data_IF_920557090015
#
_entry.id   IF_920557090015
#
_cell.length_a   1.000
_cell.length_b   1.000
_cell.length_c   1.000
_cell.angle_alpha   90.00
_cell.angle_beta   90.00
_cell.angle_gamma   90.00
#
_symmetry.space_group_name_H-M   'P 1'
#
loop_
_entity.id
_entity.type
_entity.pdbx_description
1 polymer ?
#
# COMPACT_ATOMS: atom_id res chain seq x y z
N UNK A 1 5.24 -32.51 0.52
CA UNK A 1 5.66 -32.67 1.84
C UNK A 1 5.38 -31.34 2.62
N UNK A 2 4.11 -31.62 3.60
CA UNK A 2 3.99 -30.24 4.52
C UNK A 2 4.98 -29.97 5.34
N UNK A 3 5.43 -29.27 6.45
CA UNK A 3 5.85 -28.85 7.34
C UNK A 3 7.48 -27.73 6.75
N UNK A 4 7.26 -26.68 7.20
CA UNK A 4 6.43 -25.39 8.34
C UNK A 4 6.38 -24.31 7.98
N UNK A 5 5.33 -23.59 8.91
CA UNK A 5 5.41 -22.21 8.32
C UNK A 5 6.30 -21.14 9.07
N UNK A 6 6.91 -21.66 9.38
CA UNK A 6 8.22 -21.02 10.32
C UNK A 6 9.14 -20.86 8.84
N UNK A 7 9.61 -21.41 7.70
CA UNK A 7 10.49 -20.81 6.83
C UNK A 7 9.89 -19.77 5.91
N UNK A 8 8.35 -19.31 6.08
CA UNK A 8 7.85 -17.95 5.64
C UNK A 8 8.13 -16.79 6.84
N UNK A 9 8.10 -16.93 7.88
CA UNK A 9 8.55 -15.52 8.70
C UNK A 9 9.64 -15.14 9.16
N UNK A 10 10.84 -15.82 7.69
CA UNK A 10 12.71 -15.42 7.63
C UNK A 10 12.67 -14.50 6.89
N UNK A 11 11.87 -13.99 6.06
CA UNK A 11 11.96 -12.96 5.58
C UNK A 11 11.79 -11.36 5.54
N UNK A 12 10.89 -11.38 6.83
CA UNK A 12 10.34 -10.00 7.30
C UNK A 12 11.07 -8.98 8.15
N UNK A 13 12.41 -9.46 8.51
CA UNK A 13 13.23 -8.59 9.57
C UNK A 13 13.70 -6.90 9.03
N UNK A 14 13.74 -7.08 7.37
CA UNK A 14 14.05 -5.54 6.81
C UNK A 14 13.31 -4.60 6.68
N UNK A 15 13.14 -3.48 7.13
CA UNK A 15 12.83 -2.45 6.90
C UNK A 15 12.67 -1.75 5.81
N UNK A 16 12.98 -2.71 4.75
CA UNK A 16 13.07 -1.97 3.34
C UNK A 16 12.12 -2.62 2.66
N UNK A 17 11.21 -1.54 2.11
CA UNK A 17 10.14 -1.69 1.03
C UNK A 17 10.38 -2.90 -0.41
N UNK A 18 9.84 -4.03 0.06
CA UNK A 18 9.97 -5.11 -0.94
C UNK A 18 9.25 -4.66 -2.27
N UNK A 19 9.96 -4.53 -3.16
CA UNK A 19 9.43 -3.97 -4.60
C UNK A 19 9.68 -4.75 -5.74
N UNK A 20 9.23 -5.26 -7.08
CA UNK A 20 9.76 -5.58 -8.13
C UNK A 20 8.66 -5.11 -9.31
N UNK A 21 9.61 -5.03 -10.48
CA UNK A 21 8.75 -4.81 -11.80
C UNK A 21 8.19 -6.31 -12.43
N UNK A 22 7.38 -6.22 -13.39
CA UNK A 22 6.92 -7.22 -14.19
C UNK A 22 7.15 -8.54 -14.86
N UNK A 23 8.70 -8.39 -14.72
CA UNK A 23 9.91 -9.04 -15.37
C UNK A 23 10.42 -10.10 -13.73
N UNK A 24 9.87 -9.74 -12.55
CA UNK A 24 9.72 -10.07 -11.30
C UNK A 24 11.51 -9.66 -10.73
N UNK A 25 12.11 -8.47 -11.27
CA UNK A 25 13.28 -7.96 -11.11
C UNK A 25 13.20 -7.07 -9.73
N UNK A 26 14.01 -7.23 -8.57
CA UNK A 26 13.49 -6.45 -7.67
C UNK A 26 14.01 -4.64 -7.84
N UNK A 27 13.26 -3.79 -7.09
CA UNK A 27 13.79 -2.30 -7.72
C UNK A 27 14.16 -2.18 -6.06
N UNK A 28 14.84 -1.33 -6.54
CA UNK A 28 15.32 -0.56 -4.94
C UNK A 28 14.95 0.64 -4.82
N UNK A 29 13.63 0.85 -4.01
CA UNK A 29 12.60 2.42 -4.04
C UNK A 29 13.11 3.09 -3.09
N UNK A 30 14.26 4.16 -3.62
CA UNK A 30 14.46 5.19 -2.78
C UNK A 30 13.70 6.20 -1.64
N UNK A 31 13.60 6.18 -0.77
CA UNK A 31 12.49 6.98 -0.07
C UNK A 31 12.82 8.31 -0.21
N UNK A 32 14.12 9.02 0.27
CA UNK A 32 14.57 9.75 0.00
C UNK A 32 14.69 10.75 -1.20
N UNK A 33 14.17 9.74 -2.31
CA UNK A 33 13.90 10.43 -3.38
C UNK A 33 12.43 10.18 -4.39
N UNK A 34 12.07 10.39 -3.70
CA UNK A 34 10.52 9.28 -4.54
C UNK A 34 10.16 10.04 -5.99
N UNK A 35 10.17 11.50 -6.11
CA UNK A 35 9.65 11.48 -7.35
C UNK A 35 10.87 11.67 -8.71
N UNK A 36 12.61 11.49 -8.04
CA UNK A 36 13.08 10.84 -9.06
C UNK A 36 13.36 8.58 -9.24
N UNK A 37 12.87 8.41 -8.07
CA UNK A 37 12.63 6.91 -8.23
C UNK A 37 11.55 5.82 -9.29
N UNK A 38 10.46 7.23 -9.88
CA UNK A 38 9.78 6.27 -10.94
C UNK A 38 11.50 5.80 -11.91
N UNK A 39 11.98 4.85 -12.09
CA UNK A 39 13.13 4.43 -13.09
C UNK A 39 12.66 5.32 -14.23
N UNK A 40 13.70 6.31 -15.15
CA UNK A 40 13.89 6.39 -16.43
C UNK A 40 13.26 5.41 -17.14
N UNK A 41 12.12 5.63 -18.47
CA UNK A 41 11.56 5.05 -19.06
C UNK A 41 10.05 4.27 -18.75
N UNK A 42 10.19 3.61 -17.45
CA UNK A 42 8.86 3.13 -16.97
C UNK A 42 7.63 4.09 -17.01
N UNK A 43 6.94 3.78 -18.39
CA UNK A 43 5.46 4.55 -18.35
C UNK A 43 5.01 3.99 -18.83
N UNK A 44 3.57 3.40 -18.12
CA UNK A 44 2.65 2.56 -18.51
C UNK A 44 2.94 0.97 -17.69
N UNK A 45 4.02 1.15 -17.26
CA UNK A 45 4.78 -0.09 -16.38
C UNK A 45 3.81 -0.22 -14.97
N UNK A 46 4.09 -1.52 -14.42
CA UNK A 46 3.59 -1.79 -12.99
C UNK A 46 4.67 -2.06 -12.12
N UNK A 47 4.52 -0.98 -10.89
CA UNK A 47 5.18 -1.72 -9.59
C UNK A 47 4.50 -2.27 -8.81
N UNK A 48 5.68 -3.90 -8.55
CA UNK A 48 4.84 -5.00 -7.19
C UNK A 48 5.12 -4.02 -6.17
N UNK A 49 4.21 -4.17 -5.27
CA UNK A 49 5.04 -3.66 -3.98
C UNK A 49 4.19 -5.36 -3.37
N UNK A 50 5.14 -6.01 -2.57
CA UNK A 50 4.43 -6.84 -1.17
C UNK A 50 3.91 -6.26 -0.41
N UNK A 51 2.60 -6.33 0.33
CA UNK A 51 1.56 -5.76 0.94
C UNK A 51 1.20 -6.61 2.05
N UNK A 52 1.87 -7.58 2.72
CA UNK A 52 1.39 -8.88 3.92
C UNK A 52 0.10 -8.19 4.82
N UNK A 53 -0.20 -8.91 5.86
CA UNK A 53 -1.24 -9.09 6.60
C UNK A 53 -2.59 -9.15 6.23
N UNK A 54 -3.31 -8.56 5.82
CA UNK A 54 -4.75 -8.78 5.14
C UNK A 54 -4.55 -10.31 4.46
N UNK A 55 -3.69 -11.11 3.68
CA UNK A 55 -3.22 -12.63 3.31
C UNK A 55 -1.65 -12.50 3.87
N UNK A 56 -1.16 -12.98 3.64
CA UNK A 56 0.38 -13.64 3.91
C UNK A 56 1.04 -13.21 2.29
N UNK A 57 0.40 -13.37 1.08
CA UNK A 57 0.63 -13.40 -0.46
C UNK A 57 0.44 -11.77 -0.60
N UNK A 58 -0.15 -10.94 -0.03
CA UNK A 58 -1.24 -9.91 -0.42
C UNK A 58 -0.05 -8.73 -1.42
N UNK A 59 -0.61 -8.31 -2.37
CA UNK A 59 0.48 -7.50 -2.85
C UNK A 59 -0.16 -6.20 -3.99
N UNK A 60 0.26 -5.21 -3.90
CA UNK A 60 -0.02 -3.84 -4.31
C UNK A 60 0.36 -3.77 -5.23
N UNK A 61 -0.41 -3.03 -6.54
CA UNK A 61 0.31 -2.59 -7.94
C UNK A 61 0.41 -1.30 -8.05
N UNK A 62 1.29 -0.27 -8.44
CA UNK A 62 1.44 1.15 -8.37
C UNK A 62 1.42 1.08 -10.17
N UNK A 63 0.61 2.54 -10.70
CA UNK A 63 0.42 1.95 -12.19
C UNK A 63 0.79 3.94 -12.58
N UNK A 64 1.02 3.88 -13.35
CA UNK A 64 1.34 5.47 -13.75
C UNK A 64 0.69 5.44 -15.24
N UNK A 65 -0.81 6.23 -15.44
CA UNK A 65 -0.95 6.62 -16.21
C UNK A 65 -0.31 7.43 -17.95
N UNK A 66 -0.08 6.93 -18.56
CA UNK A 66 0.53 7.41 -19.72
C UNK A 66 -0.23 8.68 -20.65
N UNK A 67 -1.72 8.83 -19.79
CA UNK A 67 -2.40 9.85 -21.08
C UNK A 67 -2.64 11.41 -19.15
N UNK A 68 -2.69 10.63 -18.13
CA UNK A 68 -2.81 12.00 -17.26
C UNK A 68 -1.76 12.12 -16.23
N UNK A 69 -0.73 11.12 -16.68
CA UNK A 69 0.76 11.08 -15.37
C UNK A 69 0.15 10.16 -13.85
N UNK A 70 -1.09 10.57 -14.11
CA UNK A 70 -1.47 10.13 -12.66
C UNK A 70 -1.42 9.04 -12.62
N UNK A 71 -0.86 8.60 -10.70
CA UNK A 71 0.00 7.33 -10.54
C UNK A 71 -1.36 6.69 -9.48
N UNK A 72 -1.82 5.67 -10.20
CA UNK A 72 -2.63 5.06 -9.17
C UNK A 72 -2.09 3.58 -8.42
N UNK A 73 -2.04 3.56 -7.03
CA UNK A 73 -1.87 2.46 -6.23
C UNK A 73 -3.35 1.51 -5.77
N UNK A 74 -2.99 0.32 -6.57
CA UNK A 74 -4.13 -0.35 -6.62
C UNK A 74 -3.69 -1.95 -5.69
N UNK A 75 -4.07 -1.46 -4.23
CA UNK A 75 -4.59 -2.34 -2.72
C UNK A 75 -5.03 -3.48 -2.87
N UNK A 76 -5.65 -4.06 -3.66
CA UNK A 76 -6.47 -5.42 -3.35
C UNK A 76 -7.30 -5.26 -1.75
N UNK A 77 -6.93 -6.07 -1.17
CA UNK A 77 -7.92 -6.18 -0.10
C UNK A 77 -7.61 -5.33 1.07
N UNK A 78 -6.05 -4.95 0.79
CA UNK A 78 -5.40 -4.57 2.04
C UNK A 78 -5.48 -3.11 2.65
N UNK A 79 -6.20 -2.32 1.64
CA UNK A 79 -6.47 -0.90 2.47
C UNK A 79 -7.64 -0.26 1.54
N UNK A 80 -8.77 0.53 1.52
CA UNK A 80 -9.90 0.66 1.05
C UNK A 80 -11.08 1.59 1.77
N UNK A 81 -11.49 2.25 1.00
CA UNK A 81 -12.42 3.23 1.41
C UNK A 81 -13.61 2.72 1.78
N UNK A 82 -14.23 2.64 3.08
CA UNK A 82 -15.29 2.25 3.95
C UNK A 82 -16.30 3.13 3.56
N UNK A 83 -18.27 3.14 3.38
CA UNK A 83 -18.57 3.93 3.59
C UNK A 83 -19.30 3.88 5.01
N UNK A 84 -19.07 2.87 5.83
CA UNK A 84 -19.34 2.32 7.09
C UNK A 84 -19.24 3.73 8.09
N UNK A 85 -19.40 4.26 9.22
CA UNK A 85 -19.32 4.95 10.05
C UNK A 85 -18.93 6.77 9.67
N UNK A 86 -19.50 6.65 8.60
CA UNK A 86 -19.52 8.18 8.34
C UNK A 86 -18.59 8.07 7.14
N UNK A 87 -17.67 7.17 6.99
CA UNK A 87 -16.87 7.36 6.11
C UNK A 87 -15.31 7.26 6.17
N UNK A 88 -14.64 6.16 5.98
CA UNK A 88 -13.33 6.29 6.18
C UNK A 88 -12.62 5.02 5.67
N UNK A 89 -11.50 5.95 5.07
CA UNK A 89 -9.93 4.70 4.68
C UNK A 89 -10.00 3.53 5.87
N UNK A 90 -10.09 2.19 5.40
CA UNK A 90 -9.74 0.94 6.08
C UNK A 90 -8.70 -0.25 5.73
N UNK A 91 -8.60 -0.94 6.87
CA UNK A 91 -7.69 -2.03 6.70
C UNK A 91 -8.44 -3.13 6.87
N UNK A 92 -10.08 -3.04 6.92
CA UNK A 92 -11.04 -4.26 6.79
C UNK A 92 -10.24 -5.23 8.34
N UNK A 93 -10.12 -5.10 9.39
CA UNK A 93 -10.13 -5.81 10.63
C UNK A 93 -10.65 -7.22 10.54
N UNK A 94 -11.71 -7.27 9.99
CA UNK A 94 -12.52 -8.27 9.88
C UNK A 94 -12.37 -9.52 8.95
N UNK A 95 -11.86 -9.01 8.38
CA UNK A 95 -11.42 -10.24 7.22
C UNK A 95 -9.52 -10.12 7.26
N UNK A 96 -8.71 -9.40 8.09
CA UNK A 96 -7.87 -9.70 7.89
C UNK A 96 -6.76 -10.96 8.70
N UNK A 97 -6.13 -11.63 8.05
CA UNK A 97 -5.20 -12.58 8.44
C UNK A 97 -4.06 -12.52 9.78
N UNK A 98 -3.77 -11.19 9.46
CA UNK A 98 -2.65 -11.05 10.75
C UNK A 98 -2.58 -9.28 10.38
N UNK A 99 -3.64 -9.00 11.72
CA UNK A 99 -3.65 -7.35 11.79
C UNK A 99 -2.88 -6.80 12.08
N UNK A 100 -2.12 -7.31 13.00
CA UNK A 100 -0.81 -6.21 13.49
C UNK A 100 0.21 -6.22 12.18
N UNK A 101 0.11 -7.42 11.43
CA UNK A 101 1.41 -7.10 9.82
C UNK A 101 1.14 -6.15 9.19
N UNK A 102 -0.70 -6.60 8.72
CA UNK A 102 -1.28 -5.34 7.80
C UNK A 102 -1.12 -3.98 8.70
N UNK A 103 -0.81 -3.42 9.63
CA UNK A 103 -1.13 -2.19 10.30
C UNK A 103 0.27 -1.66 10.18
N UNK A 104 1.39 -2.39 10.47
CA UNK A 104 2.88 -2.22 9.87
C UNK A 104 3.34 -1.90 8.13
N UNK A 105 2.36 -3.00 7.82
CA UNK A 105 2.07 -2.58 6.15
C UNK A 105 1.54 -1.22 5.58
N UNK A 106 0.72 -1.18 6.03
CA UNK A 106 -0.05 0.37 5.85
C UNK A 106 0.78 1.63 6.43
N UNK A 107 1.74 1.34 7.07
CA UNK A 107 2.85 2.47 7.58
C UNK A 107 3.85 2.61 6.96
N UNK A 108 4.35 1.10 6.95
CA UNK A 108 5.30 1.22 6.45
C UNK A 108 5.74 1.36 4.61
N UNK A 109 5.01 0.63 4.32
CA UNK A 109 4.73 0.24 2.45
C UNK A 109 3.83 1.42 2.19
N UNK A 110 2.70 1.04 2.51
CA UNK A 110 1.72 2.40 1.84
C UNK A 110 1.90 3.24 2.14
N UNK A 111 2.35 4.07 3.46
CA UNK A 111 2.59 5.44 4.36
C UNK A 111 4.56 5.52 3.48
N UNK A 112 4.80 4.83 3.53
CA UNK A 112 6.21 5.26 3.09
C UNK A 112 6.58 5.62 1.58
N UNK A 113 5.48 4.81 0.64
CA UNK A 113 5.13 5.76 -0.50
C UNK A 113 4.27 6.62 -1.14
N UNK A 114 3.53 7.27 0.20
CA UNK A 114 2.44 7.86 -0.20
C UNK A 114 2.92 8.88 -1.36
N UNK A 115 3.92 9.20 -1.24
CA UNK A 115 4.47 10.62 -2.67
C UNK A 115 4.22 9.93 -4.01
N UNK A 116 4.50 8.52 -3.95
CA UNK A 116 3.89 8.00 -5.77
C UNK A 116 2.81 7.93 -5.82
N UNK A 117 1.65 7.69 -5.44
CA UNK A 117 0.41 7.68 -5.86
C UNK A 117 -0.41 8.59 -5.33
N UNK A 118 -1.33 9.03 -6.37
CA UNK A 118 -2.13 10.21 -6.14
C UNK A 118 -4.06 9.13 -6.11
N UNK A 119 -4.63 8.25 -6.08
CA UNK A 119 -5.02 7.25 -6.20
C UNK A 119 -5.15 6.29 -5.94
N UNK A 120 -5.86 5.74 -4.82
CA UNK A 120 -6.64 4.05 -4.14
C UNK A 120 -7.68 3.32 -4.56
N UNK A 121 -7.18 2.97 -5.20
CA UNK A 121 -8.08 1.62 -6.25
C UNK A 121 -7.91 0.84 -5.39
N UNK A 122 -9.50 0.37 -4.43
CA UNK A 122 -8.99 -1.53 -4.05
C UNK A 122 -9.47 -2.59 -4.83
N UNK A 123 -9.26 -3.60 -4.33
CA UNK A 123 -10.14 -4.69 -4.64
C UNK A 123 -11.90 -4.87 -4.36
N UNK A 124 -12.02 -4.43 -3.26
CA UNK A 124 -13.80 -4.24 -2.59
C UNK A 124 -13.92 -2.86 -2.36
N UNK A 125 -15.20 -2.34 -2.20
CA UNK A 125 -15.08 -0.98 -1.73
C UNK A 125 -15.02 0.06 -2.66
N UNK A 126 -14.59 1.12 -2.28
CA UNK A 126 -14.49 2.46 -3.18
C UNK A 126 -13.20 3.58 -3.13
N UNK A 127 -12.61 3.28 -4.22
CA UNK A 127 -11.68 4.54 -5.01
C UNK A 127 -11.82 5.77 -3.83
N UNK A 128 -10.51 6.02 -3.44
CA UNK A 128 -10.22 7.60 -3.19
C UNK A 128 -9.26 8.43 -3.78
N UNK A 129 -9.43 9.49 -4.30
CA UNK A 129 -8.88 10.39 -5.04
C UNK A 129 -8.12 11.59 -4.05
N UNK A 130 -6.64 11.82 -4.27
CA UNK A 130 -6.38 12.44 -3.82
C UNK A 130 -5.65 14.05 -4.69
N UNK A 131 -5.84 13.51 -5.92
CA UNK A 131 -5.66 14.98 -6.73
C UNK A 131 -6.48 16.45 -6.42
N UNK A 132 -7.63 16.04 -5.77
CA UNK A 132 -8.58 17.29 -5.61
C UNK A 132 -8.27 18.16 -4.41
N UNK A 133 -7.14 17.64 -3.79
CA UNK A 133 -6.55 18.11 -2.28
C UNK A 133 -5.16 19.19 -2.57
N UNK A 134 -4.76 20.30 -2.72
CA UNK A 134 -3.79 20.74 -2.61
C UNK A 134 -2.69 20.36 -2.40
N UNK A 135 -1.81 20.32 -3.30
CA UNK A 135 -0.44 19.54 -2.96
C UNK A 135 0.38 19.59 -1.75
N UNK A 136 0.24 20.65 -1.12
CA UNK A 136 0.94 21.02 0.22
C UNK A 136 -0.09 20.29 1.29
N UNK A 137 -0.79 20.25 1.35
CA UNK A 137 -1.78 19.22 2.29
C UNK A 137 -2.31 17.41 1.50
N UNK A 138 -1.41 17.50 0.28
CA UNK A 138 -2.04 15.93 0.26
C UNK A 138 -1.45 14.73 0.55
N UNK A 139 -0.01 15.13 0.86
CA UNK A 139 0.64 14.15 1.76
C UNK A 139 0.18 13.94 3.21
N UNK A 140 -0.43 14.92 3.93
CA UNK A 140 -1.07 14.68 5.34
C UNK A 140 -1.85 13.96 4.74
N UNK A 141 -3.12 14.70 4.27
CA UNK A 141 -4.50 13.82 4.14
C UNK A 141 -4.20 12.22 4.49
N UNK A 142 -3.19 12.01 3.23
CA UNK A 142 -3.07 10.64 2.75
C UNK A 142 -2.39 9.82 4.66
N UNK A 143 -1.80 10.51 4.53
CA UNK A 143 -1.28 10.04 6.00
C UNK A 143 -2.08 9.73 7.15
N UNK A 144 -2.91 11.13 7.50
CA UNK A 144 -4.35 10.89 8.53
C UNK A 144 -5.25 9.35 7.99
N UNK A 145 -5.49 9.56 6.18
CA UNK A 145 -6.22 8.55 6.45
C UNK A 145 -5.60 6.92 6.48
N UNK A 146 -4.21 7.35 6.33
CA UNK A 146 -3.72 5.38 6.67
C UNK A 146 -3.44 5.32 8.36
N UNK A 147 -3.39 6.24 9.20
CA UNK A 147 -3.56 6.36 10.18
C UNK A 147 -4.82 6.15 11.51
N UNK A 148 -5.80 6.46 10.41
CA UNK A 148 -7.40 6.14 10.88
C UNK A 148 -7.43 5.07 10.01
N UNK A 149 -7.02 3.83 9.49
CA UNK A 149 -7.24 2.93 9.17
C UNK A 149 -5.88 1.61 10.10
N UNK A 150 -4.58 2.25 10.08
CA UNK A 150 -4.05 1.54 11.21
C UNK A 150 -4.30 1.57 12.95
N UNK A 151 -5.06 2.67 13.25
CA UNK A 151 -6.17 2.52 14.41
C UNK A 151 -7.08 1.40 14.39
N UNK A 152 -7.90 1.55 13.34
CA UNK A 152 -9.27 0.84 13.09
C UNK A 152 -8.38 -0.80 13.44
N UNK A 153 -7.38 -0.91 12.64
CA UNK A 153 -6.39 -2.57 12.69
C UNK A 153 -6.73 -2.72 14.28
N UNK A 154 -5.82 -1.87 14.84
CA UNK A 154 -5.48 -1.70 16.17
C UNK A 154 -6.03 -2.33 17.07
N UNK A 155 -7.65 -1.90 17.22
CA UNK A 155 -8.57 -2.09 17.96
C UNK A 155 -9.55 -3.52 17.87
N UNK A 156 -8.78 -4.03 17.04
CA UNK A 156 -9.01 -5.57 17.17
C UNK A 156 -8.08 -6.65 17.47
N UNK A 157 -6.93 -6.39 17.83
CA UNK A 157 -5.79 -7.16 18.32
C UNK A 157 -5.38 -6.45 19.31
N UNK A 158 -5.68 -5.93 20.45
CA UNK A 158 -5.22 -5.13 21.71
C UNK A 158 -5.80 -5.84 23.18
#
# INVERSE_FOLDING_TARGET
>A
GDLTLEDVEVLLEDDSIEAWNLDGEPLNINLENVQSSWPDGIVGDFIILHTPGHSPGSISLLHRSSDSGAVTLFTGDTYAFSTREGGHMSGFPRYGNNLRLQSETLTNTIGETSDLWDVIAPGHGHTREYLSIPEEKRRKAKMDDITDAVEELQRYYR
#
